data_IF_501069667212
#
_entry.id   IF_501069667212
#
_cell.length_a   1.000
_cell.length_b   1.000
_cell.length_c   1.000
_cell.angle_alpha   90.00
_cell.angle_beta   90.00
_cell.angle_gamma   90.00
#
_symmetry.space_group_name_H-M   'P 1'
#
loop_
_entity.id
_entity.type
_entity.pdbx_description
1 polymer ?
#
# COMPACT_ATOMS: atom_id res chain seq x y z
N UNK A 1 -2.61 4.58 -34.78
CA UNK A 1 -2.47 5.06 -33.03
C UNK A 1 -3.32 4.07 -32.05
N UNK A 2 -2.64 3.36 -30.93
CA UNK A 2 -3.85 2.65 -30.08
C UNK A 2 -5.00 3.68 -29.67
N UNK A 3 -6.16 3.67 -28.90
CA UNK A 3 -6.99 4.55 -28.37
C UNK A 3 -6.06 4.43 -26.68
N UNK A 4 -6.54 5.72 -26.06
CA UNK A 4 -5.90 5.82 -25.28
C UNK A 4 -6.79 5.12 -24.26
N UNK A 5 -5.97 4.69 -23.33
CA UNK A 5 -6.61 4.08 -21.91
C UNK A 5 -7.07 4.71 -21.05
N UNK A 6 -8.10 4.43 -20.40
CA UNK A 6 -8.25 4.72 -19.10
C UNK A 6 -7.51 5.28 -17.58
N UNK A 7 -7.40 6.25 -16.97
CA UNK A 7 -6.47 6.61 -16.05
C UNK A 7 -6.82 5.52 -14.69
N UNK A 8 -7.87 5.20 -14.27
CA UNK A 8 -8.27 4.16 -13.58
C UNK A 8 -9.12 3.54 -13.88
N UNK A 9 -11.09 4.38 -13.99
CA UNK A 9 -11.68 3.81 -14.15
C UNK A 9 -12.17 3.85 -15.52
N UNK A 10 -12.74 2.22 -16.23
CA UNK A 10 -12.94 2.08 -17.59
C UNK A 10 -14.08 2.94 -18.33
N UNK A 11 -14.81 3.57 -17.57
CA UNK A 11 -16.35 3.94 -17.83
C UNK A 11 -16.74 4.96 -16.43
N UNK A 12 -17.00 6.12 -16.91
CA UNK A 12 -17.69 7.26 -16.34
C UNK A 12 -19.08 6.62 -16.26
N UNK A 13 -19.40 5.21 -15.47
CA UNK A 13 -20.34 5.06 -14.37
C UNK A 13 -20.97 6.22 -14.28
N UNK A 14 -22.25 6.83 -14.48
CA UNK A 14 -23.30 6.87 -13.35
C UNK A 14 -23.13 5.83 -12.74
N UNK A 15 -22.25 5.94 -11.64
CA UNK A 15 -22.54 4.63 -10.53
C UNK A 15 -24.05 4.65 -10.26
N UNK A 16 -24.55 3.70 -10.80
CA UNK A 16 -25.91 3.53 -10.16
C UNK A 16 -25.99 3.75 -8.39
N UNK A 17 -24.97 3.31 -8.47
CA UNK A 17 -24.82 3.76 -6.60
C UNK A 17 -24.96 4.74 -6.19
N UNK A 18 -25.96 5.53 -6.61
CA UNK A 18 -26.14 6.78 -5.92
C UNK A 18 -26.30 7.09 -4.69
N UNK A 19 -25.05 6.94 -3.76
CA UNK A 19 -25.72 7.52 -2.35
C UNK A 19 -26.25 6.64 -1.39
N UNK A 20 -26.70 5.30 -2.13
CA UNK A 20 -27.72 4.33 -1.81
C UNK A 20 -27.29 3.42 -0.94
N UNK A 21 -26.01 3.15 -1.27
CA UNK A 21 -25.31 1.58 -1.36
C UNK A 21 -24.12 1.19 -0.85
N UNK A 22 -23.47 2.17 -0.35
CA UNK A 22 -22.69 1.72 1.06
C UNK A 22 -22.51 2.54 2.14
N UNK A 23 -21.82 2.83 2.81
CA UNK A 23 -22.30 3.14 4.06
C UNK A 23 -22.74 4.78 4.57
N UNK A 24 -22.70 5.14 3.12
CA UNK A 24 -23.07 6.38 2.92
C UNK A 24 -24.53 6.90 3.00
N UNK A 25 -25.48 5.63 2.96
CA UNK A 25 -26.56 5.70 3.44
C UNK A 25 -26.85 6.60 5.15
N UNK A 26 -25.87 6.74 5.49
CA UNK A 26 -25.92 6.92 7.05
C UNK A 26 -25.66 8.18 7.50
N UNK A 27 -25.48 9.15 6.33
CA UNK A 27 -25.52 10.64 6.55
C UNK A 27 -27.04 11.63 6.40
N UNK A 28 -26.49 12.70 7.28
CA UNK A 28 -27.53 13.60 7.79
C UNK A 28 -28.64 14.66 7.02
N UNK A 29 -27.85 14.44 5.20
CA UNK A 29 -28.24 15.02 4.16
C UNK A 29 -29.54 14.85 3.84
N UNK A 30 -30.81 14.97 4.50
CA UNK A 30 -32.13 14.67 4.58
C UNK A 30 -32.92 15.26 3.42
N UNK A 31 -32.39 16.07 2.82
CA UNK A 31 -33.06 16.49 1.19
C UNK A 31 -32.81 15.82 0.02
N UNK A 32 -31.98 15.20 0.16
CA UNK A 32 -31.52 14.24 -0.82
C UNK A 32 -31.38 12.81 -0.81
N UNK A 33 -32.17 12.26 0.11
CA UNK A 33 -32.85 10.98 0.65
C UNK A 33 -33.93 10.62 0.05
N UNK A 34 -34.01 9.62 -0.53
CA UNK A 34 -35.33 8.97 -0.73
C UNK A 34 -35.56 7.82 0.74
N UNK A 35 -37.12 7.81 0.78
CA UNK A 35 -37.93 7.23 1.60
C UNK A 35 -36.97 6.23 2.63
N UNK A 36 -36.35 4.86 1.67
CA UNK A 36 -35.75 4.14 2.23
C UNK A 36 -34.53 3.79 2.86
N UNK A 37 -33.79 5.25 1.96
CA UNK A 37 -32.33 5.51 2.62
C UNK A 37 -32.62 5.91 3.82
N UNK A 38 -33.74 6.88 3.93
CA UNK A 38 -33.79 7.49 5.46
C UNK A 38 -34.30 6.58 6.46
N UNK A 39 -35.30 5.70 6.05
CA UNK A 39 -35.54 4.28 6.48
C UNK A 39 -33.85 3.50 7.29
N UNK A 40 -33.38 3.40 6.01
CA UNK A 40 -31.81 2.66 6.38
C UNK A 40 -30.79 3.52 7.63
N UNK A 41 -30.96 4.83 7.44
CA UNK A 41 -29.98 5.39 8.23
C UNK A 41 -30.41 5.29 9.72
N UNK A 42 -32.07 5.85 9.74
CA UNK A 42 -32.65 5.82 11.18
C UNK A 42 -32.26 4.21 11.66
N UNK A 43 -32.60 2.68 11.26
CA UNK A 43 -32.22 1.92 11.66
C UNK A 43 -30.63 1.85 11.74
N UNK A 44 -29.98 2.59 11.04
CA UNK A 44 -28.40 2.34 11.51
C UNK A 44 -28.57 3.10 13.12
N UNK A 45 -28.76 4.76 12.79
CA UNK A 45 -28.80 5.09 14.48
C UNK A 45 -29.17 4.47 15.74
N UNK A 46 -29.98 3.92 15.07
CA UNK A 46 -30.67 2.99 16.52
C UNK A 46 -29.98 1.92 16.85
N UNK A 47 -29.53 1.15 15.75
CA UNK A 47 -28.17 0.35 16.13
C UNK A 47 -26.93 0.88 16.43
N UNK A 48 -26.02 1.91 16.15
CA UNK A 48 -25.15 2.52 16.69
C UNK A 48 -25.74 3.01 18.44
N UNK A 49 -26.64 3.39 18.66
CA UNK A 49 -27.16 3.95 19.75
C UNK A 49 -27.61 2.72 20.90
N UNK A 50 -28.08 1.74 20.04
CA UNK A 50 -28.17 0.01 21.10
C UNK A 50 -26.47 -0.25 21.38
N UNK A 51 -25.39 -0.16 20.54
CA UNK A 51 -24.16 -0.56 20.50
C UNK A 51 -23.34 0.65 21.57
N UNK A 52 -23.74 1.39 21.76
CA UNK A 52 -23.55 3.01 22.64
C UNK A 52 -23.50 2.08 23.91
N UNK A 53 -24.21 1.79 24.61
CA UNK A 53 -24.92 0.52 25.95
C UNK A 53 -24.63 -0.87 26.27
N UNK A 54 -23.58 -1.59 25.08
CA UNK A 54 -23.17 -2.65 25.53
C UNK A 54 -21.83 -2.78 26.28
N UNK A 55 -21.30 -4.30 26.80
CA UNK A 55 -19.95 -4.42 26.60
C UNK A 55 -19.06 -4.08 26.00
N UNK A 56 -19.19 -4.25 24.49
CA UNK A 56 -18.30 -3.76 23.14
C UNK A 56 -18.41 -2.62 23.28
N UNK A 57 -18.76 -1.81 23.34
CA UNK A 57 -18.79 -0.03 23.41
C UNK A 57 -18.05 0.28 24.76
N UNK A 58 -18.24 -0.21 26.13
CA UNK A 58 -17.54 -0.18 27.16
C UNK A 58 -15.67 -0.51 26.79
N UNK A 59 -15.71 -2.00 26.41
CA UNK A 59 -14.25 -2.18 26.04
C UNK A 59 -13.76 -1.42 25.00
N UNK A 60 -14.97 -1.34 24.04
CA UNK A 60 -13.67 0.03 23.22
C UNK A 60 -13.53 1.53 23.65
N UNK A 61 -13.96 1.34 24.58
CA UNK A 61 -13.57 3.08 24.79
C UNK A 61 -13.04 3.13 25.78
N UNK A 62 -12.72 2.45 26.60
CA UNK A 62 -11.81 2.37 27.79
C UNK A 62 -10.58 1.47 27.34
N UNK A 63 -10.17 0.74 26.06
CA UNK A 63 -8.80 0.37 25.77
C UNK A 63 -8.72 1.26 23.97
N UNK A 64 -9.52 1.92 23.31
CA UNK A 64 -8.75 2.30 22.16
C UNK A 64 -9.14 3.59 21.79
N UNK A 65 -9.89 4.16 22.29
CA UNK A 65 -11.06 5.72 22.26
C UNK A 65 -9.70 6.63 22.50
N UNK A 66 -9.58 7.87 22.49
CA UNK A 66 -8.66 9.07 22.50
C UNK A 66 -9.62 10.05 22.37
N UNK A 67 -9.13 11.25 23.25
CA UNK A 67 -10.04 12.15 23.62
C UNK A 67 -9.84 12.89 22.33
N UNK A 68 -8.87 12.94 21.58
CA UNK A 68 -8.84 13.51 20.08
C UNK A 68 -9.72 13.32 19.29
N UNK A 69 -10.24 12.43 19.54
CA UNK A 69 -11.23 11.49 17.96
C UNK A 69 -12.70 12.50 17.94
N UNK A 70 -12.82 13.24 18.63
CA UNK A 70 -13.65 14.15 18.07
C UNK A 70 -13.31 15.27 17.82
N UNK A 71 -12.26 16.10 17.81
CA UNK A 71 -11.60 16.71 17.22
C UNK A 71 -10.90 16.46 15.65
N UNK A 72 -10.28 15.23 15.86
CA UNK A 72 -10.04 14.38 14.40
C UNK A 72 -11.53 14.87 13.87
N UNK A 73 -12.40 13.75 13.97
CA UNK A 73 -13.31 13.71 13.48
C UNK A 73 -14.13 15.18 12.42
N UNK A 74 -14.09 15.67 12.90
CA UNK A 74 -13.94 17.22 13.17
C UNK A 74 -13.51 17.79 11.41
N UNK A 75 -12.42 17.85 11.93
CA UNK A 75 -11.41 18.12 11.00
C UNK A 75 -11.45 17.35 9.30
N UNK A 76 -11.94 15.91 9.88
CA UNK A 76 -11.68 15.16 8.56
C UNK A 76 -13.12 15.86 7.79
N UNK A 77 -14.11 15.44 8.81
CA UNK A 77 -15.59 16.07 7.83
C UNK A 77 -15.09 17.22 7.23
N UNK A 78 -14.96 18.56 7.66
CA UNK A 78 -14.58 19.61 6.77
C UNK A 78 -13.61 19.44 5.50
N UNK A 79 -12.62 18.63 5.64
CA UNK A 79 -11.97 18.22 4.66
C UNK A 79 -12.33 17.46 3.77
N UNK A 80 -13.36 16.43 4.11
CA UNK A 80 -13.31 15.08 3.60
C UNK A 80 -14.74 15.01 3.59
N UNK A 81 -16.02 15.92 4.01
CA UNK A 81 -17.44 15.79 4.13
C UNK A 81 -17.77 14.44 4.03
N UNK A 82 -18.35 14.06 2.92
CA UNK A 82 -18.96 12.50 3.21
C UNK A 82 -17.99 11.65 3.40
N UNK A 83 -16.60 11.40 2.57
CA UNK A 83 -16.02 10.79 2.74
C UNK A 83 -14.95 10.48 4.12
N UNK A 84 -15.34 11.06 4.97
CA UNK A 84 -14.97 10.94 6.65
C UNK A 84 -14.48 9.46 7.03
N UNK A 85 -15.26 8.70 6.99
CA UNK A 85 -15.10 7.27 7.69
C UNK A 85 -13.70 7.04 7.21
N UNK A 86 -13.63 6.64 6.24
CA UNK A 86 -12.02 6.21 5.44
C UNK A 86 -11.29 6.80 6.00
N UNK A 87 -11.33 8.31 5.62
CA UNK A 87 -10.11 8.69 6.71
C UNK A 87 -9.50 8.85 8.01
N UNK A 88 -10.90 8.41 8.84
CA UNK A 88 -11.21 8.48 9.78
C UNK A 88 -10.27 6.92 10.63
N UNK A 89 -10.86 6.36 10.01
CA UNK A 89 -10.31 4.55 10.61
C UNK A 89 -8.80 4.80 9.71
N UNK A 90 -8.22 5.16 8.96
CA UNK A 90 -7.56 5.04 8.39
C UNK A 90 -6.26 6.15 9.74
N UNK A 91 -6.71 7.04 9.91
CA UNK A 91 -5.66 7.90 11.19
C UNK A 91 -5.52 7.41 12.20
N UNK A 92 -6.70 5.91 12.90
CA UNK A 92 -6.56 5.94 14.13
C UNK A 92 -6.14 4.17 14.11
N UNK A 93 -5.93 3.77 12.63
CA UNK A 93 -5.74 2.54 12.20
C UNK A 93 -4.28 2.19 13.18
N UNK A 94 -3.21 3.05 12.65
CA UNK A 94 -1.96 2.12 13.47
C UNK A 94 -1.79 2.70 15.01
N UNK A 95 -2.95 3.54 15.66
CA UNK A 95 -3.01 3.46 17.34
C UNK A 95 -3.91 2.33 17.74
N UNK A 96 -4.55 1.39 17.08
CA UNK A 96 -5.58 0.33 17.57
C UNK A 96 -4.74 -0.58 17.42
N UNK A 97 -3.71 -0.81 16.04
CA UNK A 97 -2.94 -2.00 16.29
C UNK A 97 -2.13 -2.31 16.83
N UNK A 98 -1.25 -0.71 17.46
CA UNK A 98 -0.32 -0.85 19.19
C UNK A 98 -1.05 -1.22 20.03
N UNK A 99 -2.19 -0.27 20.47
CA UNK A 99 -3.28 -1.23 21.44
C UNK A 99 -3.19 -2.59 21.55
N UNK A 100 -3.50 -3.25 20.86
CA UNK A 100 -3.89 -4.25 19.99
C UNK A 100 -2.42 -5.55 20.62
N UNK A 101 -1.15 -4.91 20.28
CA UNK A 101 0.19 -5.86 20.65
C UNK A 101 0.31 -5.41 21.74
N UNK A 102 -0.31 -4.34 22.59
CA UNK A 102 0.43 -4.79 23.90
C UNK A 102 -0.55 -5.03 24.79
N UNK A 103 -1.47 -5.24 24.70
CA UNK A 103 -2.48 -5.95 25.79
C UNK A 103 -2.61 -7.63 25.58
N UNK A 104 -2.02 -8.14 24.16
CA UNK A 104 -2.32 -9.33 23.82
C UNK A 104 -3.56 -10.02 23.27
N UNK A 105 -4.84 -9.62 23.29
CA UNK A 105 -6.29 -9.43 23.20
C UNK A 105 -6.10 -10.36 22.05
N UNK A 106 -6.90 -11.89 22.62
CA UNK A 106 -7.22 -12.87 21.52
C UNK A 106 -8.32 -12.39 20.54
N UNK A 107 -8.08 -12.64 19.51
CA UNK A 107 -9.55 -12.88 18.81
C UNK A 107 -11.23 -13.16 19.09
N UNK A 108 -10.63 -14.36 19.75
CA UNK A 108 -12.01 -15.14 20.24
C UNK A 108 -12.23 -14.20 21.25
N UNK A 109 -12.08 -13.29 22.51
CA UNK A 109 -12.58 -12.88 23.08
C UNK A 109 -12.98 -11.71 22.36
N UNK A 110 -12.83 -11.15 21.66
CA UNK A 110 -13.42 -10.08 20.85
C UNK A 110 -14.89 -10.83 20.08
N UNK A 111 -14.20 -11.62 19.87
CA UNK A 111 -15.59 -12.28 19.11
C UNK A 111 -16.68 -12.49 19.81
N UNK A 112 -16.57 -12.93 21.13
CA UNK A 112 -17.58 -13.16 22.38
C UNK A 112 -18.44 -11.52 22.44
N UNK A 113 -17.18 -10.95 22.92
CA UNK A 113 -18.15 -9.58 23.23
C UNK A 113 -18.82 -8.80 21.62
N UNK A 114 -18.58 -9.14 20.44
CA UNK A 114 -19.29 -8.65 19.53
C UNK A 114 -20.41 -9.57 19.21
N UNK A 115 -20.37 -10.69 19.29
CA UNK A 115 -21.45 -11.98 19.50
C UNK A 115 -22.67 -11.24 20.21
N UNK A 116 -22.15 -10.95 21.94
CA UNK A 116 -23.38 -10.48 22.83
C UNK A 116 -24.02 -9.11 22.27
N UNK A 117 -22.82 -8.20 21.92
CA UNK A 117 -23.38 -7.57 21.78
C UNK A 117 -24.28 -7.03 20.27
N UNK A 118 -23.99 -8.22 19.28
CA UNK A 118 -24.79 -8.15 18.08
C UNK A 118 -26.14 -9.01 18.63
N UNK A 119 -26.13 -9.54 19.32
CA UNK A 119 -27.19 -10.85 19.18
C UNK A 119 -27.64 -12.58 18.71
N UNK A 120 -26.18 -12.50 18.07
CA UNK A 120 -26.07 -13.49 17.32
C UNK A 120 -24.22 -14.01 16.58
N UNK A 121 -24.10 -15.13 16.43
CA UNK A 121 -22.54 -15.45 16.46
C UNK A 121 -22.05 -14.38 15.28
N UNK A 122 -20.94 -13.83 15.74
CA UNK A 122 -20.05 -13.26 14.43
C UNK A 122 -19.30 -13.51 14.52
N UNK A 123 -18.52 -14.12 13.52
CA UNK A 123 -17.13 -14.58 12.89
C UNK A 123 -16.05 -13.56 12.59
N UNK A 124 -14.83 -13.33 13.54
CA UNK A 124 -13.79 -12.57 13.45
C UNK A 124 -12.63 -13.60 12.95
N UNK A 125 -12.15 -12.94 11.58
CA UNK A 125 -11.25 -14.00 10.79
C UNK A 125 -10.57 -13.61 11.55
N UNK A 126 -9.22 -12.84 11.86
CA UNK A 126 -8.20 -12.76 12.32
C UNK A 126 -7.66 -10.78 13.37
N UNK A 127 -6.93 -11.02 13.22
CA UNK A 127 -6.56 -9.49 14.28
C UNK A 127 -6.55 -8.21 13.14
N UNK A 128 -6.59 -8.52 11.94
CA UNK A 128 -7.11 -7.38 10.82
C UNK A 128 -8.73 -7.28 10.68
N UNK A 129 -9.27 -7.57 10.93
CA UNK A 129 -10.47 -8.22 11.01
C UNK A 129 -11.05 -7.18 12.40
N UNK A 130 -10.33 -7.96 13.51
CA UNK A 130 -10.45 -7.70 14.99
C UNK A 130 -10.35 -5.45 14.95
N UNK A 131 -9.11 -5.21 14.84
CA UNK A 131 -8.83 -4.07 13.70
C UNK A 131 -9.89 -3.19 13.48
N UNK A 132 -10.34 -3.67 12.48
CA UNK A 132 -11.56 -2.89 11.52
C UNK A 132 -13.00 -2.78 12.37
N UNK A 133 -13.05 -3.80 12.66
CA UNK A 133 -14.37 -3.55 13.40
C UNK A 133 -14.47 -2.66 15.12
N UNK A 134 -13.05 -2.73 15.20
CA UNK A 134 -12.60 -2.05 16.32
C UNK A 134 -13.05 -0.08 15.57
N UNK A 135 -12.41 -0.16 14.93
CA UNK A 135 -11.91 1.30 14.12
C UNK A 135 -13.47 1.74 13.79
N UNK A 136 -14.38 0.97 13.05
CA UNK A 136 -15.60 1.45 12.20
C UNK A 136 -16.37 1.96 14.19
N UNK A 137 -16.39 1.26 14.86
CA UNK A 137 -17.56 0.86 16.13
C UNK A 137 -16.84 2.71 16.86
N UNK A 138 -15.74 2.84 17.11
CA UNK A 138 -15.21 4.06 16.94
C UNK A 138 -15.35 5.10 16.38
N UNK A 139 -15.50 5.00 15.13
CA UNK A 139 -15.98 6.24 13.68
C UNK A 139 -17.73 6.32 14.03
N UNK A 140 -18.20 5.37 14.28
CA UNK A 140 -19.79 5.29 14.73
C UNK A 140 -20.25 5.92 16.38
N UNK A 141 -19.60 5.86 17.09
CA UNK A 141 -19.74 6.50 18.64
C UNK A 141 -19.30 7.65 18.25
N UNK A 142 -18.06 8.07 17.54
CA UNK A 142 -17.99 9.75 17.36
C UNK A 142 -18.91 10.44 16.54
N UNK A 143 -19.81 9.60 15.65
CA UNK A 143 -20.43 10.04 14.67
C UNK A 143 -21.82 10.46 15.66
N UNK A 144 -22.46 9.54 16.67
CA UNK A 144 -23.36 9.45 17.25
C UNK A 144 -23.14 10.61 18.48
N UNK A 145 -22.32 11.32 19.10
CA UNK A 145 -21.54 12.21 19.52
C UNK A 145 -21.49 13.22 18.95
N UNK A 146 -21.16 13.36 17.58
CA UNK A 146 -21.46 14.70 16.87
C UNK A 146 -22.87 15.05 15.93
N UNK A 147 -23.72 13.94 16.54
CA UNK A 147 -25.14 14.36 16.12
C UNK A 147 -25.92 15.34 16.84
N UNK A 148 -25.28 15.47 18.19
CA UNK A 148 -25.72 16.79 18.92
C UNK A 148 -24.69 17.89 18.78
N UNK A 149 -23.69 17.99 17.75
CA UNK A 149 -23.10 19.16 17.75
C UNK A 149 -23.54 19.50 16.38
N UNK A 150 -24.68 20.89 16.47
CA UNK A 150 -24.83 21.81 14.87
C UNK A 150 -23.88 22.23 13.80
N UNK A 151 -22.50 22.22 14.66
CA UNK A 151 -21.70 22.58 13.48
C UNK A 151 -20.85 21.66 12.56
N UNK A 152 -20.99 20.43 13.30
CA UNK A 152 -20.31 18.97 12.45
C UNK A 152 -21.47 19.03 11.52
N UNK A 153 -22.97 19.28 11.62
CA UNK A 153 -24.07 19.01 10.37
C UNK A 153 -23.34 20.26 9.57
N UNK A 154 -23.50 21.57 10.35
CA UNK A 154 -23.67 22.53 8.87
C UNK A 154 -22.29 22.45 8.26
N UNK A 155 -20.87 21.81 8.95
CA UNK A 155 -19.78 21.68 8.12
C UNK A 155 -20.12 20.09 7.38
N UNK A 156 -20.97 19.38 7.61
CA UNK A 156 -21.04 18.17 6.76
C UNK A 156 -21.70 18.88 5.37
N UNK A 157 -23.03 19.61 5.99
CA UNK A 157 -23.91 20.32 4.89
C UNK A 157 -23.39 21.03 3.90
N UNK A 158 -22.46 21.95 4.15
CA UNK A 158 -21.80 22.93 3.38
C UNK A 158 -20.68 22.44 3.19
N UNK A 159 -19.92 20.87 3.14
CA UNK A 159 -19.05 20.51 2.30
C UNK A 159 -19.87 19.67 0.88
N UNK A 160 -20.94 18.96 1.29
CA UNK A 160 -22.04 18.45 0.75
C UNK A 160 -22.83 19.63 -0.93
N UNK A 161 -22.77 20.56 -0.46
CA UNK A 161 -23.54 21.26 -1.03
C UNK A 161 -22.40 22.40 -2.45
N UNK A 162 -20.99 22.47 -1.36
CA UNK A 162 -19.69 22.84 -2.56
C UNK A 162 -19.12 21.76 -3.22
N UNK A 163 -19.95 20.35 -3.10
CA UNK A 163 -19.38 19.64 -3.95
C UNK A 163 -20.51 18.54 -4.73
N UNK A 164 -21.71 19.00 -4.81
CA UNK A 164 -22.83 18.57 -5.44
C UNK A 164 -23.12 18.83 -6.64
N UNK A 165 -22.31 19.85 -7.23
CA UNK A 165 -22.40 20.63 -8.51
C UNK A 165 -21.20 19.89 -9.44
N UNK A 166 -21.70 19.68 -10.31
CA UNK A 166 -20.57 19.55 -11.89
C UNK A 166 -19.56 20.36 -11.91
N UNK A 167 -18.02 19.72 -11.83
CA UNK A 167 -17.21 20.61 -12.32
C UNK A 167 -16.27 20.00 -13.02
N UNK A 168 -15.88 20.46 -14.34
CA UNK A 168 -14.36 20.10 -14.85
C UNK A 168 -13.74 19.88 -14.76
N UNK A 169 -12.78 18.52 -14.61
CA UNK A 169 -11.58 17.49 -14.74
C UNK A 169 -10.88 18.23 -14.99
N UNK A 170 -9.84 18.68 -14.59
CA UNK A 170 -8.37 19.03 -14.96
C UNK A 170 -7.74 18.35 -15.71
N UNK A 171 -7.78 17.05 -15.76
CA UNK A 171 -6.94 15.94 -17.22
C UNK A 171 -7.66 16.27 -18.25
N UNK A 172 -8.80 15.92 -18.31
CA UNK A 172 -9.71 15.31 -19.35
C UNK A 172 -10.64 16.26 -19.45
N UNK A 173 -11.68 17.32 -18.58
CA UNK A 173 -12.21 18.61 -18.95
C UNK A 173 -13.53 17.82 -18.85
N UNK A 174 -13.79 16.86 -18.93
CA UNK A 174 -15.11 15.65 -18.88
C UNK A 174 -15.97 16.34 -17.39
N UNK A 175 -17.71 17.01 -17.54
CA UNK A 175 -18.28 16.97 -16.06
C UNK A 175 -18.16 15.99 -14.86
N UNK A 176 -18.00 16.09 -14.00
CA UNK A 176 -17.79 14.99 -12.67
C UNK A 176 -18.46 15.90 -11.26
N UNK A 177 -19.41 15.23 -10.87
CA UNK A 177 -19.16 15.93 -9.14
C UNK A 177 -18.71 15.04 -8.17
N UNK A 178 -17.83 15.60 -7.07
CA UNK A 178 -16.83 15.04 -6.16
C UNK A 178 -17.76 13.62 -5.72
N UNK A 179 -18.87 13.88 -5.32
CA UNK A 179 -19.47 12.97 -4.61
C UNK A 179 -20.17 12.05 -5.17
N UNK A 180 -19.84 11.75 -6.49
CA UNK A 180 -20.00 10.42 -7.26
C UNK A 180 -19.00 9.61 -7.41
N UNK A 181 -17.41 10.19 -6.76
CA UNK A 181 -16.40 9.47 -6.51
C UNK A 181 -16.30 8.42 -5.63
N UNK A 182 -16.23 6.99 -6.26
CA UNK A 182 -16.40 5.82 -5.40
C UNK A 182 -15.38 6.21 -3.89
N UNK A 183 -15.57 5.54 -3.29
CA UNK A 183 -15.16 6.10 -1.99
C UNK A 183 -13.13 5.42 -1.64
N UNK A 184 -13.27 4.73 -2.57
CA UNK A 184 -11.80 3.90 -2.44
C UNK A 184 -10.97 4.34 -3.70
N UNK A 185 -11.18 5.10 -4.48
CA UNK A 185 -10.67 6.38 -5.34
C UNK A 185 -10.81 7.52 -4.93
N UNK A 186 -11.37 8.09 -4.27
CA UNK A 186 -11.39 9.48 -3.46
C UNK A 186 -10.38 9.51 -2.32
N UNK A 187 -10.25 7.89 -1.05
CA UNK A 187 -9.33 7.83 -0.62
C UNK A 187 -7.86 7.17 -1.12
N UNK A 188 -7.63 6.66 -2.06
CA UNK A 188 -6.84 6.53 -3.25
C UNK A 188 -5.88 7.44 -3.90
N UNK A 189 -6.91 8.73 -3.93
CA UNK A 189 -6.36 9.84 -4.22
C UNK A 189 -6.00 11.11 -3.49
N UNK A 190 -6.28 10.17 -2.33
CA UNK A 190 -5.83 11.17 -0.97
C UNK A 190 -6.90 12.26 -1.29
N UNK A 191 -7.81 12.44 -1.52
CA UNK A 191 -9.15 13.78 -1.69
C UNK A 191 -9.09 14.24 -2.42
N UNK A 192 -8.52 13.83 -4.27
CA UNK A 192 -8.48 14.55 -5.08
C UNK A 192 -9.64 15.15 -5.44
N UNK A 193 -10.32 16.61 -5.57
CA UNK A 193 -10.95 16.76 -6.28
C UNK A 193 -11.44 17.64 -7.44
N UNK A 194 -9.84 17.16 -8.26
CA UNK A 194 -9.87 17.74 -9.69
C UNK A 194 -9.67 16.74 -10.80
N UNK A 195 -10.13 15.65 -10.32
CA UNK A 195 -9.77 14.72 -11.23
C UNK A 195 -11.10 13.68 -11.31
N UNK A 196 -11.66 13.50 -12.51
CA UNK A 196 -12.96 12.47 -12.55
C UNK A 196 -12.35 11.03 -12.38
N UNK A 197 -11.22 10.49 -12.70
CA UNK A 197 -10.55 9.41 -13.09
C UNK A 197 -10.88 8.66 -14.14
N UNK A 198 -11.96 8.72 -14.49
CA UNK A 198 -12.51 8.30 -16.07
C UNK A 198 -11.79 8.96 -17.07
N UNK A 199 -10.90 9.15 -17.11
CA UNK A 199 -9.71 10.15 -17.69
C UNK A 199 -9.31 9.11 -19.15
N UNK A 200 -9.55 9.33 -20.15
CA UNK A 200 -8.73 8.60 -21.14
C UNK A 200 -7.29 9.21 -21.80
N UNK A 201 -6.81 9.28 -20.86
CA UNK A 201 -5.73 10.42 -20.97
C UNK A 201 -4.26 9.27 -21.00
N UNK A 202 -4.28 8.02 -20.51
CA UNK A 202 -3.39 7.11 -20.34
C UNK A 202 -2.88 6.95 -21.83
N UNK A 203 -1.39 7.40 -22.05
CA UNK A 203 -0.64 7.26 -23.58
C UNK A 203 0.02 5.80 -22.92
N UNK A 204 0.28 5.28 -24.58
CA UNK A 204 1.48 4.48 -24.94
C UNK A 204 2.54 4.41 -25.46
N UNK A 205 3.57 5.04 -24.94
CA UNK A 205 4.60 5.68 -25.13
C UNK A 205 5.51 4.50 -26.04
N UNK A 206 6.66 4.68 -26.78
CA UNK A 206 7.39 3.49 -26.85
C UNK A 206 8.89 3.80 -25.99
N UNK A 207 9.63 2.71 -26.32
CA UNK A 207 10.52 2.61 -25.03
C UNK A 207 11.42 3.61 -24.97
N UNK A 208 11.57 4.23 -26.19
CA UNK A 208 12.46 5.42 -26.42
C UNK A 208 11.98 6.82 -26.02
N UNK A 209 10.37 7.55 -25.81
CA UNK A 209 10.02 8.02 -25.19
C UNK A 209 9.85 7.98 -23.80
N UNK A 210 10.05 6.68 -23.40
CA UNK A 210 10.06 6.89 -22.02
C UNK A 210 11.19 7.00 -21.07
N UNK A 211 12.54 6.90 -22.06
CA UNK A 211 13.63 7.50 -21.35
C UNK A 211 13.43 9.14 -20.86
N UNK A 212 12.63 9.57 -21.17
CA UNK A 212 12.47 11.56 -20.80
C UNK A 212 11.07 11.59 -20.16
N UNK A 213 9.99 10.60 -20.07
CA UNK A 213 9.03 10.59 -19.87
C UNK A 213 9.06 10.09 -18.31
N UNK A 214 9.96 8.73 -17.56
CA UNK A 214 9.93 8.12 -16.41
C UNK A 214 11.01 9.53 -15.09
N UNK A 215 11.33 10.07 -16.06
CA UNK A 215 12.48 11.30 -14.96
C UNK A 215 12.03 12.80 -15.07
N UNK A 216 11.07 12.79 -15.60
CA UNK A 216 9.56 13.95 -15.67
C UNK A 216 8.91 13.46 -14.69
N UNK A 217 7.83 12.47 -14.72
CA UNK A 217 7.25 12.02 -13.37
C UNK A 217 7.85 11.43 -12.24
N UNK A 218 9.33 11.71 -12.19
CA UNK A 218 9.84 11.63 -10.78
C UNK A 218 9.83 12.74 -10.40
N UNK A 219 10.37 13.88 -11.44
CA UNK A 219 10.70 15.01 -11.11
C UNK A 219 9.48 15.50 -10.27
N UNK A 220 8.21 15.53 -11.07
CA UNK A 220 6.84 15.62 -10.38
C UNK A 220 6.80 15.25 -9.20
N UNK A 221 6.85 14.01 -8.72
CA UNK A 221 6.93 13.44 -7.67
C UNK A 221 7.79 13.95 -6.26
N UNK A 222 8.61 13.92 -6.68
CA UNK A 222 10.10 14.66 -6.00
C UNK A 222 10.59 13.47 -4.93
N UNK A 223 10.07 12.65 -5.44
CA UNK A 223 10.65 11.22 -4.87
C UNK A 223 10.57 10.10 -6.20
N UNK A 224 10.99 9.07 -5.66
CA UNK A 224 10.97 7.85 -6.49
C UNK A 224 9.68 7.17 -5.77
N UNK A 225 8.44 6.70 -6.36
CA UNK A 225 7.73 5.72 -6.02
C UNK A 225 7.84 4.03 -6.59
N UNK A 226 7.47 3.81 -5.25
CA UNK A 226 7.00 2.23 -5.33
C UNK A 226 6.55 1.63 -6.97
N UNK A 227 6.65 0.52 -6.84
CA UNK A 227 6.31 -0.29 -8.21
C UNK A 227 4.67 -0.78 -8.55
N UNK A 228 4.10 0.02 -7.38
CA UNK A 228 2.41 -0.30 -7.26
C UNK A 228 1.86 1.04 -7.21
N UNK A 229 2.45 2.55 -7.04
CA UNK A 229 1.92 3.24 -7.55
C UNK A 229 1.10 3.90 -8.44
N UNK A 230 -0.11 4.22 -8.14
CA UNK A 230 -1.21 4.39 -8.90
C UNK A 230 -1.77 5.76 -8.42
N UNK A 231 -2.52 6.56 -9.43
CA UNK A 231 -3.36 7.40 -9.02
C UNK A 231 -4.57 7.50 -7.74
N UNK A 232 -4.51 6.14 -7.45
CA UNK A 232 -5.50 5.85 -6.47
C UNK A 232 -5.03 5.06 -5.62
N UNK A 233 -3.36 5.10 -5.34
CA UNK A 233 -2.89 4.52 -4.32
C UNK A 233 -2.42 5.59 -2.97
N UNK A 234 -3.02 5.30 -1.89
CA UNK A 234 -3.11 6.19 -1.10
C UNK A 234 -1.49 6.13 -0.09
N UNK A 235 -1.06 5.04 -0.36
CA UNK A 235 0.64 5.03 -0.18
C UNK A 235 1.49 6.25 -0.67
N UNK A 236 0.95 6.17 -1.96
CA UNK A 236 1.91 7.20 -2.61
C UNK A 236 0.88 8.64 -2.95
N UNK A 237 -0.20 8.87 -2.92
CA UNK A 237 -0.99 10.23 -3.11
C UNK A 237 -0.83 10.82 -1.77
N UNK A 238 -0.54 10.09 -0.58
CA UNK A 238 -0.20 10.98 0.06
C UNK A 238 1.09 11.85 0.66
N UNK A 239 1.79 11.36 0.41
CA UNK A 239 3.16 11.45 -0.07
C UNK A 239 3.68 12.80 -1.18
N UNK A 240 2.00 13.03 -2.13
CA UNK A 240 2.78 14.16 -2.68
C UNK A 240 1.67 15.28 -2.09
N UNK A 241 2.33 16.83 -2.34
CA UNK A 241 1.98 17.76 -1.74
C UNK A 241 0.15 17.56 -2.53
N UNK A 242 -0.84 17.99 -1.86
CA UNK A 242 -1.99 18.39 -2.59
C UNK A 242 -1.86 19.48 -3.82
N UNK A 243 -1.72 20.51 -3.68
CA UNK A 243 -1.50 21.03 -4.86
C UNK A 243 -0.62 20.67 -6.38
N UNK A 244 0.32 19.50 -6.13
CA UNK A 244 0.97 18.69 -7.02
C UNK A 244 -0.47 17.63 -7.55
N UNK A 245 -0.67 17.49 -7.43
CA UNK A 245 -1.92 15.73 -7.98
C UNK A 245 -1.91 15.36 -9.07
N UNK A 246 -2.47 16.97 -9.73
CA UNK A 246 -3.06 16.91 -10.78
C UNK A 246 -1.41 17.11 -12.33
N UNK A 247 -0.43 17.41 -11.70
CA UNK A 247 0.56 17.55 -12.48
C UNK A 247 1.55 16.25 -12.32
N UNK A 248 1.69 15.45 -10.94
CA UNK A 248 1.87 14.33 -10.91
C UNK A 248 1.13 13.13 -11.63
N UNK A 249 -0.19 13.17 -12.21
CA UNK A 249 -1.69 12.33 -12.99
C UNK A 249 -1.03 12.26 -14.44
N UNK A 250 -1.05 13.59 -14.48
CA UNK A 250 -0.58 13.95 -15.81
C UNK A 250 0.88 13.28 -16.21
N UNK A 251 1.36 13.55 -15.65
CA UNK A 251 3.25 12.58 -15.85
C UNK A 251 2.89 11.28 -15.86
N UNK A 252 2.22 10.84 -14.88
CA UNK A 252 1.90 9.47 -14.78
C UNK A 252 0.85 9.05 -16.01
N UNK A 253 -0.16 9.83 -16.19
CA UNK A 253 -0.80 9.21 -17.90
C UNK A 253 0.23 9.37 -18.86
N UNK A 254 0.71 10.37 -19.36
CA UNK A 254 1.97 10.36 -20.35
C UNK A 254 2.70 9.40 -20.32
N UNK A 255 3.59 8.81 -19.18
CA UNK A 255 3.84 7.48 -19.35
C UNK A 255 3.04 6.41 -19.38
N UNK A 256 2.31 6.28 -19.54
CA UNK A 256 1.02 5.28 -20.05
C UNK A 256 1.25 4.31 -18.52
N UNK A 257 1.61 4.81 -17.23
CA UNK A 257 1.22 4.24 -15.75
C UNK A 257 2.98 3.46 -15.78
N UNK A 258 2.83 2.78 -14.37
CA UNK A 258 3.79 1.68 -13.87
C UNK A 258 3.81 0.51 -14.51
N UNK A 259 2.34 0.12 -14.88
CA UNK A 259 2.18 -0.92 -15.95
C UNK A 259 2.47 -1.36 -16.82
N UNK A 260 2.46 -0.26 -17.71
CA UNK A 260 2.83 0.14 -18.88
C UNK A 260 4.35 0.12 -18.67
N UNK A 261 5.26 1.02 -18.15
CA UNK A 261 6.81 0.58 -17.97
C UNK A 261 7.28 -0.91 -17.99
N UNK A 262 6.59 -1.50 -16.82
CA UNK A 262 7.29 -2.88 -16.40
C UNK A 262 7.18 -3.24 -17.81
N UNK A 263 6.15 -2.99 -18.89
CA UNK A 263 6.14 -4.19 -20.14
C UNK A 263 7.13 -3.85 -21.08
N UNK A 264 7.80 -2.88 -21.00
CA UNK A 264 8.90 -2.38 -22.01
C UNK A 264 9.94 -2.68 -21.30
N UNK A 265 10.53 -2.54 -19.94
CA UNK A 265 11.65 -2.66 -19.63
C UNK A 265 11.71 -4.12 -18.55
N UNK A 266 10.56 -4.85 -18.34
CA UNK A 266 10.39 -6.05 -17.73
C UNK A 266 10.22 -5.44 -15.85
N UNK A 267 10.66 -4.54 -15.62
CA UNK A 267 10.49 -4.35 -14.27
C UNK A 267 10.78 -2.44 -14.08
N UNK A 268 10.27 -1.70 -12.80
CA UNK A 268 10.02 -0.82 -12.07
C UNK A 268 11.82 -0.34 -11.91
N UNK A 269 12.20 -1.22 -11.55
CA UNK A 269 13.34 -1.22 -11.11
C UNK A 269 14.63 -0.95 -12.14
N UNK A 270 14.55 -1.66 -13.60
CA UNK A 270 15.38 -1.79 -14.26
C UNK A 270 14.95 -0.59 -15.28
N UNK A 271 13.83 -0.12 -15.16
CA UNK A 271 13.33 0.97 -15.97
C UNK A 271 14.22 2.17 -15.51
N UNK A 272 13.84 2.39 -14.12
CA UNK A 272 14.53 3.09 -13.42
C UNK A 272 16.35 3.34 -13.56
N UNK A 273 17.31 2.52 -14.02
CA UNK A 273 18.36 2.14 -14.01
C UNK A 273 18.67 2.61 -15.12
N UNK A 274 18.25 2.51 -16.12
CA UNK A 274 18.32 2.68 -17.57
C UNK A 274 17.85 3.95 -17.62
N UNK A 275 17.04 4.48 -17.35
CA UNK A 275 16.62 6.17 -17.65
C UNK A 275 17.46 6.95 -16.63
N UNK A 276 18.66 6.65 -15.91
CA UNK A 276 19.43 7.40 -14.94
C UNK A 276 18.35 8.07 -13.85
N UNK A 277 17.81 7.54 -13.32
CA UNK A 277 16.99 8.05 -12.40
C UNK A 277 17.52 7.71 -11.05
N UNK A 278 18.29 6.87 -10.68
CA UNK A 278 18.53 6.21 -9.59
C UNK A 278 19.75 6.82 -8.92
N UNK A 279 19.50 7.94 -8.27
CA UNK A 279 20.29 8.58 -7.14
C UNK A 279 21.81 7.72 -6.78
N UNK A 280 23.00 7.82 -7.54
CA UNK A 280 23.96 7.33 -7.57
C UNK A 280 23.88 5.69 -7.67
N UNK A 281 22.86 5.63 -9.06
CA UNK A 281 22.29 4.14 -9.26
C UNK A 281 21.72 3.37 -8.20
N UNK A 282 21.60 3.83 -6.77
CA UNK A 282 21.12 2.92 -5.85
C UNK A 282 19.41 3.27 -5.60
N UNK A 283 19.03 2.64 -5.45
CA UNK A 283 17.42 2.38 -4.56
C UNK A 283 17.47 2.01 -3.20
N UNK A 284 17.62 3.27 -2.44
CA UNK A 284 16.98 2.85 -0.60
C UNK A 284 15.52 2.85 -0.93
N UNK A 285 15.15 1.61 0.33
CA UNK A 285 13.92 0.95 0.41
C UNK A 285 13.95 1.07 2.18
N UNK A 286 12.57 0.83 2.96
CA UNK A 286 12.48 0.79 3.95
C UNK A 286 13.07 -0.68 4.14
N UNK A 287 12.94 -1.56 3.47
CA UNK A 287 13.67 -3.17 2.95
C UNK A 287 14.98 -3.41 3.26
N UNK A 288 15.64 -2.03 2.71
CA UNK A 288 17.28 -2.65 1.95
C UNK A 288 17.06 -1.37 1.21
N UNK A 289 18.42 -2.11 0.59
CA UNK A 289 18.99 -1.46 -0.44
C UNK A 289 18.66 -2.24 -2.04
N UNK A 290 18.36 -1.69 -3.04
CA UNK A 290 18.88 -2.10 -4.54
C UNK A 290 19.55 -1.73 -5.61
N UNK A 291 20.57 -2.15 -6.25
CA UNK A 291 21.47 -1.60 -7.03
C UNK A 291 21.62 -2.26 -8.78
N UNK A 292 22.15 -2.62 -9.41
CA UNK A 292 22.55 -2.83 -10.68
C UNK A 292 24.44 -2.93 -10.60
N UNK A 293 24.60 -4.53 -10.44
CA UNK A 293 26.21 -4.71 -10.51
C UNK A 293 26.35 -4.81 -12.25
N UNK A 294 28.00 -4.46 -12.50
CA UNK A 294 28.53 -4.35 -13.93
C UNK A 294 27.63 -5.55 -14.81
N UNK A 295 27.75 -6.66 -15.01
CA UNK A 295 27.38 -7.44 -15.90
C UNK A 295 25.48 -7.31 -15.67
N UNK A 296 24.98 -6.55 -15.04
CA UNK A 296 23.65 -6.03 -15.17
C UNK A 296 22.45 -7.05 -14.57
N UNK A 297 23.13 -7.85 -13.66
CA UNK A 297 22.11 -8.15 -12.37
C UNK A 297 21.64 -7.01 -11.09
N UNK A 298 20.73 -7.92 -10.91
CA UNK A 298 19.95 -6.60 -9.96
C UNK A 298 20.01 -6.95 -8.42
N UNK A 299 20.87 -6.82 -7.36
CA UNK A 299 22.02 -6.65 -6.39
C UNK A 299 20.74 -6.39 -4.74
N UNK A 300 20.49 -6.86 -3.92
CA UNK A 300 19.83 -6.65 -2.55
C UNK A 300 20.51 -6.23 -1.75
N UNK A 301 22.00 -5.57 -1.69
CA UNK A 301 22.94 -4.86 -0.71
C UNK A 301 24.25 -4.24 -1.92
N UNK A 302 24.66 -3.28 -1.13
CA UNK A 302 25.81 -2.97 -1.64
C UNK A 302 27.29 -4.23 -1.79
N UNK A 303 26.96 -5.25 -0.89
CA UNK A 303 28.13 -5.94 -0.81
C UNK A 303 27.33 -7.02 -1.47
N UNK A 304 25.87 -7.74 -1.97
CA UNK A 304 26.14 -8.47 -3.22
C UNK A 304 26.70 -7.53 -4.50
N UNK A 305 26.21 -6.40 -4.67
CA UNK A 305 26.90 -6.40 -5.60
C UNK A 305 28.11 -5.86 -6.23
N UNK A 306 29.10 -5.70 -4.98
CA UNK A 306 30.40 -5.73 -4.57
C UNK A 306 31.14 -7.06 -4.89
N UNK A 307 30.45 -8.34 -4.68
CA UNK A 307 31.07 -9.78 -4.86
C UNK A 307 30.79 -9.85 -6.44
N UNK A 308 29.52 -9.56 -6.65
CA UNK A 308 29.21 -9.77 -8.36
C UNK A 308 29.83 -8.91 -9.24
N UNK A 309 30.18 -7.58 -8.96
CA UNK A 309 31.09 -7.32 -9.90
C UNK A 309 32.33 -7.50 -9.71
N UNK A 310 33.12 -8.23 -8.63
CA UNK A 310 34.41 -8.63 -8.44
C UNK A 310 34.36 -10.32 -9.43
N UNK A 311 33.39 -11.35 -9.45
CA UNK A 311 33.27 -12.18 -10.11
C UNK A 311 33.21 -12.05 -11.86
N UNK A 312 32.13 -10.93 -12.06
CA UNK A 312 32.35 -10.32 -13.42
C UNK A 312 34.15 -9.95 -13.71
N UNK A 313 34.70 -8.89 -13.13
CA UNK A 313 35.56 -8.38 -13.57
C UNK A 313 36.58 -9.59 -13.57
N UNK A 314 36.75 -10.69 -12.40
CA UNK A 314 37.63 -11.81 -12.92
C UNK A 314 37.49 -12.80 -14.19
N UNK A 315 36.45 -12.40 -14.76
CA UNK A 315 35.36 -13.14 -15.92
C UNK A 315 34.87 -14.33 -15.01
N UNK A 316 34.71 -14.59 -14.12
CA UNK A 316 33.98 -15.61 -13.29
C UNK A 316 32.26 -15.85 -13.63
N UNK A 317 32.08 -16.91 -14.93
CA UNK A 317 30.54 -17.00 -15.06
C UNK A 317 30.16 -17.26 -13.97
N UNK A 318 29.15 -16.78 -13.24
CA UNK A 318 28.40 -17.12 -12.14
C UNK A 318 26.20 -16.75 -12.77
N UNK A 319 25.81 -17.78 -12.28
CA UNK A 319 24.28 -17.16 -12.25
C UNK A 319 23.28 -16.94 -11.15
N UNK A 320 22.98 -15.62 -11.07
CA UNK A 320 22.04 -15.01 -9.45
C UNK A 320 20.88 -15.53 -9.01
N UNK A 321 20.58 -15.66 -7.80
CA UNK A 321 18.80 -16.31 -7.20
C UNK A 321 18.83 -17.55 -7.98
N UNK A 322 19.67 -18.51 -7.67
CA UNK A 322 19.21 -20.00 -8.36
C UNK A 322 18.83 -20.92 -7.22
N UNK A 323 17.55 -21.33 -7.43
CA UNK A 323 16.57 -22.50 -6.58
C UNK A 323 17.58 -22.90 -6.06
N UNK A 324 17.37 -23.61 -4.74
CA UNK A 324 18.19 -24.55 -4.28
C UNK A 324 17.35 -25.80 -4.47
N UNK A 325 17.51 -27.29 -4.27
CA UNK A 325 16.73 -28.26 -4.70
C UNK A 325 15.60 -28.20 -3.34
N UNK A 326 14.72 -28.92 -3.85
CA UNK A 326 13.40 -29.24 -2.79
C UNK A 326 13.83 -30.22 -1.95
N UNK A 327 13.02 -30.02 -0.36
CA UNK A 327 13.69 -30.65 0.27
C UNK A 327 12.23 -30.98 1.59
N UNK A 328 11.89 -31.54 2.05
CA UNK A 328 10.76 -32.05 2.71
C UNK A 328 10.64 -30.85 3.77
N UNK A 329 11.62 -31.13 4.50
CA UNK A 329 12.04 -30.33 6.22
C UNK A 329 12.16 -28.61 5.63
N UNK A 330 13.35 -28.57 4.98
CA UNK A 330 13.83 -27.35 4.66
C UNK A 330 13.72 -26.40 3.92
N UNK A 331 12.84 -26.85 2.41
CA UNK A 331 12.38 -25.75 1.51
C UNK A 331 11.44 -27.00 0.58
N UNK A 332 10.44 -26.95 1.46
CA UNK A 332 8.96 -27.88 1.27
C UNK A 332 8.08 -27.25 -0.19
N UNK A 333 8.90 -25.94 -0.56
CA UNK A 333 7.93 -25.58 -1.73
C UNK A 333 9.38 -25.06 -2.81
N UNK A 334 10.35 -25.50 -2.66
CA UNK A 334 11.32 -25.46 -3.52
C UNK A 334 11.82 -24.45 -4.31
N UNK A 335 11.69 -23.05 -3.34
CA UNK A 335 11.46 -21.68 -3.55
C UNK A 335 12.79 -20.62 -2.90
N UNK A 336 13.27 -21.72 -1.85
CA UNK A 336 14.67 -21.08 -1.30
C UNK A 336 15.55 -21.06 -2.62
N UNK A 337 16.33 -20.17 -2.68
CA UNK A 337 17.35 -19.62 -3.50
C UNK A 337 18.83 -19.10 -2.85
N UNK A 338 19.79 -19.35 -3.37
CA UNK A 338 20.88 -19.03 -3.12
C UNK A 338 21.28 -17.64 -4.09
N UNK A 339 22.62 -16.95 -3.25
CA UNK A 339 22.89 -16.05 -3.76
C UNK A 339 23.14 -15.98 -5.31
N UNK A 340 24.17 -16.44 -5.53
CA UNK A 340 25.11 -16.99 -6.75
C UNK A 340 25.25 -18.78 -6.85
N UNK A 341 24.87 -19.07 -8.27
CA UNK A 341 25.59 -20.03 -8.58
C UNK A 341 27.00 -20.31 -9.61
N UNK A 342 28.06 -21.18 -9.02
CA UNK A 342 29.29 -20.91 -10.22
C UNK A 342 29.79 -22.20 -9.85
N UNK A 343 29.70 -23.14 -11.22
CA UNK A 343 30.35 -24.18 -12.14
C UNK A 343 29.37 -25.22 -10.68
N UNK A 344 28.66 -25.40 -10.58
CA UNK A 344 27.70 -26.05 -9.66
C UNK A 344 27.48 -25.93 -8.44
N UNK A 345 28.51 -25.57 -7.76
CA UNK A 345 28.71 -24.68 -6.58
C UNK A 345 27.80 -23.32 -5.96
N UNK A 346 27.00 -23.86 -5.05
CA UNK A 346 25.95 -22.56 -4.40
C UNK A 346 27.01 -22.03 -3.86
N UNK A 347 26.64 -20.64 -3.75
CA UNK A 347 27.52 -19.38 -2.92
C UNK A 347 26.60 -18.40 -2.21
N UNK A 348 26.62 -18.00 -1.03
CA UNK A 348 25.63 -17.03 -0.16
C UNK A 348 26.26 -16.27 0.90
N UNK A 349 25.85 -14.98 0.40
CA UNK A 349 26.93 -14.16 1.61
C UNK A 349 25.37 -13.57 3.04
N UNK A 350 25.94 -13.94 3.94
CA UNK A 350 26.00 -13.92 5.34
C UNK A 350 26.37 -12.31 6.14
N UNK A 351 25.43 -11.27 5.41
CA UNK A 351 25.87 -9.80 5.53
C UNK A 351 24.83 -9.92 6.82
N UNK A 352 24.08 -10.42 7.25
CA UNK A 352 23.54 -9.81 8.77
C UNK A 352 24.00 -10.80 10.32
N UNK A 353 24.39 -10.61 10.62
CA UNK A 353 24.93 -11.57 12.00
C UNK A 353 24.20 -10.53 13.21
N UNK A 354 23.95 -11.69 13.89
CA UNK A 354 23.70 -11.45 15.21
C UNK A 354 21.95 -11.38 15.75
N UNK A 355 21.02 -11.53 14.50
CA UNK A 355 19.64 -11.20 14.60
C UNK A 355 18.77 -12.44 14.67
N UNK A 356 18.59 -13.22 16.07
CA UNK A 356 17.71 -14.71 16.31
C UNK A 356 16.86 -15.67 15.26
N UNK A 357 16.15 -14.51 14.56
CA UNK A 357 15.46 -14.76 13.24
C UNK A 357 16.20 -15.14 12.19
N UNK A 358 16.70 -14.10 11.84
CA UNK A 358 17.80 -14.36 10.82
C UNK A 358 18.69 -15.28 10.63
N UNK A 359 19.31 -15.68 11.67
CA UNK A 359 20.49 -16.26 12.60
C UNK A 359 20.09 -17.95 12.19
N UNK A 360 18.33 -18.18 12.58
CA UNK A 360 17.52 -19.29 12.49
C UNK A 360 17.66 -19.55 10.88
N UNK A 361 17.51 -18.61 9.76
CA UNK A 361 17.44 -19.05 8.57
C UNK A 361 18.50 -19.53 7.60
N UNK A 362 19.63 -18.41 7.94
CA UNK A 362 20.91 -19.52 8.10
C UNK A 362 21.17 -20.82 8.17
N UNK A 363 20.95 -21.01 9.91
CA UNK A 363 20.95 -22.35 9.89
C UNK A 363 19.83 -23.48 9.33
N UNK A 364 18.80 -23.27 8.82
CA UNK A 364 17.98 -23.56 8.18
C UNK A 364 18.28 -24.37 6.65
N UNK A 365 19.06 -22.87 6.35
CA UNK A 365 19.74 -22.73 5.17
C UNK A 365 21.30 -23.81 4.95
N UNK A 366 21.92 -23.89 5.85
CA UNK A 366 23.38 -24.79 6.41
C UNK A 366 22.43 -26.43 6.64
N UNK A 367 21.65 -26.43 7.17
CA UNK A 367 21.09 -28.06 7.19
C UNK A 367 20.58 -28.47 5.79
N UNK A 368 20.41 -27.63 5.24
CA UNK A 368 19.51 -27.92 3.87
C UNK A 368 20.39 -28.09 2.70
N UNK A 369 21.50 -27.60 2.49
CA UNK A 369 23.10 -27.60 2.21
C UNK A 369 23.76 -29.22 2.16
N UNK A 370 23.99 -29.52 4.12
CA UNK A 370 24.18 -30.51 4.61
C UNK A 370 23.32 -31.92 4.22
N UNK A 371 22.02 -31.81 4.18
CA UNK A 371 21.14 -32.81 3.55
C UNK A 371 21.07 -33.47 2.40
N UNK A 372 21.05 -32.21 1.58
CA UNK A 372 21.45 -32.37 -0.12
C UNK A 372 22.74 -33.04 -0.47
N UNK A 373 24.01 -33.05 0.38
CA UNK A 373 25.08 -33.01 -0.27
C UNK A 373 25.42 -32.07 -0.68
N UNK A 374 25.20 -30.96 -0.70
CA UNK A 374 25.58 -29.38 -1.93
C UNK A 374 26.38 -29.46 -1.46
N UNK A 375 27.28 -28.74 -2.30
CA UNK A 375 28.75 -28.27 -2.23
C UNK A 375 28.37 -26.84 -2.29
N UNK A 376 29.50 -26.00 -1.38
CA UNK A 376 28.25 -24.52 -0.96
C UNK A 376 29.67 -23.70 -0.63
N UNK A 377 29.85 -22.32 -0.71
CA UNK A 377 30.76 -21.50 -0.23
C UNK A 377 29.68 -20.43 0.48
N UNK A 378 29.92 -19.93 1.81
CA UNK A 378 29.70 -18.99 2.95
C UNK A 378 30.31 -17.99 2.79
N UNK A 379 30.17 -16.67 2.41
CA UNK A 379 30.50 -15.30 2.58
C UNK A 379 30.59 -14.45 3.59
N UNK A 380 31.02 -14.21 4.71
CA UNK A 380 30.51 -13.03 5.48
C UNK A 380 31.62 -12.05 5.30
N UNK A 381 30.93 -10.58 6.16
CA UNK A 381 31.66 -9.46 6.03
C UNK A 381 33.06 -9.67 6.08
N UNK A 382 33.61 -10.20 6.88
CA UNK A 382 34.83 -10.88 7.24
C UNK A 382 35.90 -10.91 5.97
N UNK A 383 35.11 -11.51 4.80
CA UNK A 383 35.90 -12.35 3.44
C UNK A 383 35.96 -11.32 2.48
N UNK A 384 35.11 -9.99 2.68
CA UNK A 384 34.88 -8.85 1.59
C UNK A 384 36.00 -8.84 1.50
N UNK A 385 37.20 -8.60 2.16
CA UNK A 385 38.81 -7.71 1.79
C UNK A 385 39.00 -8.84 1.50
N UNK A 386 39.04 -10.11 1.17
CA UNK A 386 39.73 -11.63 1.04
C UNK A 386 39.01 -12.59 -0.66
N UNK A 387 38.23 -12.10 -1.02
CA UNK A 387 37.64 -12.51 -2.30
C UNK A 387 38.38 -13.16 -2.77
N UNK A 388 39.75 -12.91 -3.82
CA UNK A 388 40.43 -13.67 -4.32
C UNK A 388 40.85 -15.36 -3.53
N UNK A 389 40.97 -14.95 -2.25
CA UNK A 389 41.21 -16.52 -1.43
C UNK A 389 39.78 -17.21 -1.37
N UNK A 390 38.70 -16.66 -1.04
CA UNK A 390 37.38 -17.20 -1.24
C UNK A 390 37.56 -18.17 -2.55
N UNK A 391 37.63 -17.38 -3.65
CA UNK A 391 37.37 -17.90 -4.69
C UNK A 391 38.75 -18.62 -5.80
N UNK A 392 39.54 -18.69 -4.71
CA UNK A 392 40.99 -19.37 -5.29
C UNK A 392 40.61 -20.23 -6.34
N UNK A 393 39.48 -21.46 -5.98
CA UNK A 393 39.54 -22.47 -7.17
C UNK A 393 38.87 -22.42 -8.31
N UNK A 394 38.10 -20.79 -8.17
CA UNK A 394 37.29 -20.31 -9.92
C UNK A 394 38.53 -19.54 -10.36
N UNK A 395 39.70 -19.01 -9.85
CA UNK A 395 40.51 -18.28 -10.69
C UNK A 395 41.63 -19.20 -11.61
#
# INVERSE_FOLDING_TARGET
>A
MKKPDYLVLNKPQKYPWNIASGYWGNYLIENELDDFQKQRRDEWLKNIFRLSRTKLNEFISNNFRNSEDKTLIKNLLKEHGIFVETFFIKSIKDRIISECGKHDFAVSEFQNILSEAWGYDVKVRDKFDMVYRISYHIYEQEVLISLCDSQIFHDLLNWYENYKEYVLCKLCRSNFRIIDLPEWVYLGSNGCKECCFCCKVLMSPNKKELYELIPLFISKCGFIPDSKASPVNISFTSRIQKGKLIDVFRAYANMGGIKHVKSKFGSWFKALVITKTLPNGVLITPRGIRCIASDGHVCHSIEEQYIDNWLTNHKIKHEREPFYPKHFIYNPSGKRRADWIINGKYIEYFGLSGDKIYDRKVEEKLLLLAENKIDYIAIYPANLSGLSTVFKDFL
#
